data_IF_697315769452
#
_entry.id   IF_697315769452
#
_cell.length_a   1.000
_cell.length_b   1.000
_cell.length_c   1.000
_cell.angle_alpha   90.00
_cell.angle_beta   90.00
_cell.angle_gamma   90.00
#
_symmetry.space_group_name_H-M   'P 1'
#
loop_
_entity.id
_entity.type
_entity.pdbx_description
1 polymer ?
#
# COMPACT_ATOMS: atom_id res chain seq x y z
N UNK A 1 18.38 15.63 -12.97
CA UNK A 1 17.73 14.29 -13.74
C UNK A 1 16.03 13.61 -12.85
N UNK A 2 15.10 13.72 -13.88
CA UNK A 2 13.37 13.24 -13.34
C UNK A 2 13.84 11.82 -12.67
N UNK A 3 13.50 11.54 -11.87
CA UNK A 3 13.03 10.24 -10.80
C UNK A 3 12.23 9.10 -11.94
N UNK A 4 12.86 8.31 -12.41
CA UNK A 4 12.19 7.35 -12.94
C UNK A 4 11.68 5.82 -12.61
N UNK A 5 10.59 5.38 -11.70
CA UNK A 5 10.50 4.50 -11.08
C UNK A 5 11.00 3.38 -12.22
N UNK A 6 10.24 3.60 -13.68
CA UNK A 6 10.76 1.96 -15.04
C UNK A 6 12.34 1.47 -14.49
N UNK A 7 12.77 2.81 -14.82
CA UNK A 7 14.37 2.31 -14.81
C UNK A 7 14.77 1.30 -13.82
N UNK A 8 13.88 1.61 -12.71
CA UNK A 8 14.45 0.47 -11.40
C UNK A 8 13.73 -0.40 -11.20
N UNK A 9 12.99 -0.91 -12.56
CA UNK A 9 12.21 -2.30 -12.35
C UNK A 9 11.42 -2.46 -12.25
N UNK A 10 10.14 -0.86 -11.34
CA UNK A 10 8.77 -0.66 -11.82
C UNK A 10 7.47 -1.11 -12.37
N UNK A 11 6.91 -1.24 -12.61
CA UNK A 11 5.95 -1.43 -13.36
C UNK A 11 4.49 -0.23 -13.17
N UNK A 12 3.84 0.67 -13.87
CA UNK A 12 2.80 1.32 -13.45
C UNK A 12 1.57 0.14 -13.66
N UNK A 13 0.83 0.23 -12.46
CA UNK A 13 -0.30 -0.61 -12.44
C UNK A 13 -0.92 0.32 -13.65
N UNK A 14 -2.06 -1.23 -14.37
CA UNK A 14 -3.05 -0.20 -14.86
C UNK A 14 -4.29 -0.58 -14.35
N UNK A 15 -4.40 -1.29 -13.30
CA UNK A 15 -5.74 -1.55 -12.18
C UNK A 15 -6.01 -2.02 -10.86
N UNK A 16 -6.61 -1.60 -10.60
CA UNK A 16 -6.70 -1.25 -8.81
C UNK A 16 -6.38 0.50 -8.73
N UNK A 17 -6.96 1.06 -9.40
CA UNK A 17 -6.92 2.39 -9.27
C UNK A 17 -6.82 3.13 -7.65
N UNK A 18 -6.14 3.50 -7.35
CA UNK A 18 -6.18 4.70 -6.18
C UNK A 18 -6.97 5.89 -6.32
N UNK A 19 -7.45 6.68 -5.39
CA UNK A 19 -7.93 8.12 -5.89
C UNK A 19 -7.15 9.35 -6.67
N UNK A 20 -8.16 9.17 -7.82
CA UNK A 20 -6.80 9.94 -8.57
C UNK A 20 -5.27 11.19 -7.90
N UNK A 21 -6.24 11.85 -6.98
CA UNK A 21 -5.05 12.44 -6.01
C UNK A 21 -3.84 11.79 -5.71
N UNK A 22 -3.82 10.27 -5.51
CA UNK A 22 -2.50 9.51 -5.32
C UNK A 22 -1.73 9.12 -6.76
N UNK A 23 -2.63 8.89 -7.48
CA UNK A 23 -2.29 8.72 -8.90
C UNK A 23 -2.34 6.95 -9.28
N UNK A 24 -1.32 6.54 -10.21
CA UNK A 24 -1.24 5.46 -10.10
C UNK A 24 -0.39 4.74 -9.32
N UNK A 25 -0.28 3.45 -8.58
CA UNK A 25 0.64 2.76 -8.12
C UNK A 25 1.31 2.08 -9.13
N UNK A 26 2.91 1.96 -8.26
CA UNK A 26 3.49 1.20 -9.22
C UNK A 26 3.98 -0.10 -8.18
N UNK A 27 4.23 -1.07 -9.44
CA UNK A 27 4.51 -2.45 -8.61
C UNK A 27 6.08 -2.84 -9.17
N UNK A 28 6.33 -3.90 -8.18
CA UNK A 28 7.35 -4.87 -8.98
C UNK A 28 7.68 -5.98 -7.69
N UNK A 29 8.08 -6.91 -8.71
CA UNK A 29 7.56 -8.36 -8.26
C UNK A 29 9.50 -8.65 -7.66
N UNK A 30 9.62 -8.86 -6.03
CA UNK A 30 10.89 -9.14 -5.86
C UNK A 30 10.80 -10.98 -5.17
N UNK A 31 11.60 -11.70 -5.60
CA UNK A 31 11.69 -13.01 -4.88
C UNK A 31 10.25 -13.43 -5.13
N UNK A 32 9.53 -14.50 -4.25
CA UNK A 32 7.76 -14.90 -4.05
C UNK A 32 7.48 -13.77 -4.10
N UNK A 33 7.14 -12.20 -3.53
CA UNK A 33 6.56 -11.73 -3.40
C UNK A 33 6.44 -10.34 -3.98
N UNK A 34 5.46 -9.65 -4.40
CA UNK A 34 5.14 -8.34 -4.60
C UNK A 34 5.75 -6.73 -3.56
N UNK A 35 5.74 -5.79 -4.44
CA UNK A 35 5.78 -4.45 -3.67
C UNK A 35 5.09 -3.31 -4.74
N UNK A 36 4.85 -2.74 -3.79
CA UNK A 36 4.14 -1.54 -4.11
C UNK A 36 4.52 -0.29 -4.12
N UNK A 37 4.59 0.84 -4.72
CA UNK A 37 5.12 2.21 -4.74
C UNK A 37 4.24 3.45 -5.44
N UNK A 38 4.36 4.45 -4.59
CA UNK A 38 3.75 5.45 -5.41
C UNK A 38 5.06 6.88 -5.44
N UNK A 39 4.82 7.80 -6.14
CA UNK A 39 5.86 8.67 -6.21
C UNK A 39 4.83 9.91 -5.41
N UNK A 40 5.27 10.98 -4.36
CA UNK A 40 4.32 12.08 -3.81
C UNK A 40 4.42 13.12 -4.68
N UNK A 41 4.01 14.21 -4.25
CA UNK A 41 3.85 15.36 -5.13
C UNK A 41 3.51 16.47 -4.57
N UNK A 42 3.58 17.46 -4.81
CA UNK A 42 3.09 18.90 -3.81
C UNK A 42 1.58 19.02 -3.47
N UNK A 43 1.04 18.23 -4.31
CA UNK A 43 -0.39 18.02 -4.11
C UNK A 43 -0.89 17.57 -2.36
N UNK A 44 0.32 16.49 -2.12
CA UNK A 44 0.22 15.76 -1.45
C UNK A 44 0.71 16.58 0.68
N UNK A 45 1.50 17.47 0.49
CA UNK A 45 2.00 17.95 1.15
C UNK A 45 0.53 18.82 2.34
N UNK A 46 1.16 18.67 3.57
CA UNK A 46 0.71 19.50 4.33
C UNK A 46 1.18 20.99 4.59
N UNK A 47 0.34 21.90 5.36
CA UNK A 47 1.24 23.01 5.57
C UNK A 47 2.43 23.16 5.97
N UNK A 48 3.21 22.19 6.46
CA UNK A 48 4.91 22.42 6.81
C UNK A 48 5.24 21.65 5.92
N UNK A 49 5.02 20.82 4.52
CA UNK A 49 5.73 20.67 3.55
C UNK A 49 6.26 19.14 3.93
N UNK A 50 5.65 18.76 4.55
CA UNK A 50 5.34 16.91 4.32
C UNK A 50 4.17 15.86 4.11
N UNK A 51 4.07 15.16 3.75
CA UNK A 51 2.92 14.51 2.99
C UNK A 51 2.65 14.14 4.01
N UNK A 52 1.17 14.33 4.01
CA UNK A 52 0.00 14.31 5.04
C UNK A 52 0.20 12.57 4.99
N UNK A 53 0.00 12.28 6.39
CA UNK A 53 -0.08 10.82 7.07
C UNK A 53 -1.46 10.25 6.30
N UNK A 54 -2.41 10.94 5.97
CA UNK A 54 -3.53 10.32 5.56
C UNK A 54 -3.22 10.08 4.06
N UNK A 55 -2.80 10.53 2.99
CA UNK A 55 -2.11 9.94 1.81
C UNK A 55 -1.42 9.00 2.25
N UNK A 56 -0.58 8.76 2.97
CA UNK A 56 0.35 7.66 2.99
C UNK A 56 -0.26 6.31 3.52
N UNK A 57 -1.83 6.67 4.71
CA UNK A 57 -2.19 5.48 4.79
C UNK A 57 -3.24 5.39 3.76
N UNK A 58 -4.23 6.18 2.82
CA UNK A 58 -4.79 5.74 1.50
C UNK A 58 -3.89 4.86 0.88
N UNK A 59 -2.59 5.11 0.94
CA UNK A 59 -1.86 3.74 -0.11
C UNK A 59 -1.63 3.03 0.65
N UNK A 60 -1.52 2.80 1.69
CA UNK A 60 -1.15 1.26 2.56
C UNK A 60 -2.51 0.73 2.63
N UNK A 61 -3.73 1.67 2.86
CA UNK A 61 -4.57 0.61 2.96
C UNK A 61 -5.11 0.01 1.73
N UNK A 62 -4.90 0.96 0.86
CA UNK A 62 -5.20 0.09 -1.15
C UNK A 62 -4.26 -0.90 -1.20
N UNK A 63 -2.92 -0.90 -0.84
CA UNK A 63 -2.14 -1.07 -1.43
C UNK A 63 -1.68 -3.27 -0.68
N UNK A 64 -2.19 -2.74 1.12
CA UNK A 64 -1.99 -4.18 1.82
C UNK A 64 -3.37 -4.82 1.58
N UNK A 65 -4.65 -3.87 1.31
CA UNK A 65 -5.49 -4.43 0.97
C UNK A 65 -5.55 -5.66 -0.46
N UNK A 66 -4.34 -5.00 -1.55
CA UNK A 66 -4.52 -6.23 -2.24
C UNK A 66 -3.92 -7.74 -1.75
N UNK A 67 -3.05 -7.63 -1.30
CA UNK A 67 -1.92 -8.74 -0.21
C UNK A 67 -3.13 -9.50 0.44
N UNK A 68 -4.52 -8.76 1.11
CA UNK A 68 -5.50 -9.50 1.77
C UNK A 68 -6.34 -10.19 0.43
N UNK A 69 -6.63 -9.55 -0.52
CA UNK A 69 -6.99 -10.04 -1.74
C UNK A 69 -7.09 -11.33 -2.76
N UNK A 70 -5.07 -11.27 -2.29
CA UNK A 70 -4.22 -12.56 -3.40
C UNK A 70 -4.60 -13.60 -1.86
N UNK A 71 -4.30 -13.30 -0.95
CA UNK A 71 -3.99 -14.12 0.10
C UNK A 71 -5.67 -14.57 0.42
N UNK A 72 -7.12 -14.13 -0.06
CA UNK A 72 -8.51 -14.77 -0.17
C UNK A 72 -8.58 -14.95 -1.47
N UNK A 73 -8.09 -15.60 -2.26
CA UNK A 73 -8.11 -16.00 -3.73
C UNK A 73 -8.80 -15.28 -4.17
N UNK A 74 -8.50 -14.02 -4.30
CA UNK A 74 -9.20 -13.38 -5.10
C UNK A 74 -10.65 -12.67 -5.00
N UNK A 75 -11.06 -13.25 -3.48
CA UNK A 75 -12.53 -12.60 -2.89
C UNK A 75 -12.42 -11.19 -2.32
N UNK A 76 -13.34 -10.01 -2.75
CA UNK A 76 -13.29 -8.75 -1.95
C UNK A 76 -13.12 -9.19 -0.42
N UNK A 77 -11.98 -8.11 -0.07
CA UNK A 77 -11.82 -7.94 1.45
C UNK A 77 -12.41 -6.50 1.80
N UNK A 78 -12.56 -6.09 3.17
CA UNK A 78 -13.26 -4.77 3.74
C UNK A 78 -11.98 -4.61 4.58
N UNK A 79 -11.53 -3.90 4.93
CA UNK A 79 -10.24 -2.99 5.62
C UNK A 79 -11.31 -2.86 7.41
N UNK A 80 -10.72 -3.75 8.42
CA UNK A 80 -11.70 -3.69 9.54
C UNK A 80 -10.87 -3.09 10.21
N UNK A 81 -9.49 -2.83 10.31
CA UNK A 81 -8.57 -2.06 11.34
C UNK A 81 -7.21 -2.18 10.63
N UNK A 82 -6.60 -0.53 10.91
CA UNK A 82 -5.45 -0.66 10.59
C UNK A 82 -4.78 0.21 11.44
N UNK A 83 -3.26 -0.02 12.51
CA UNK A 83 -2.64 0.42 12.96
C UNK A 83 -1.58 1.04 12.21
N UNK A 84 -0.84 2.40 12.33
CA UNK A 84 0.20 2.88 11.91
C UNK A 84 0.70 3.77 12.98
N UNK A 85 2.30 3.24 12.70
CA UNK A 85 3.28 4.57 12.91
C UNK A 85 4.02 5.10 12.08
N UNK A 86 3.87 5.95 12.31
CA UNK A 86 5.03 7.45 11.47
C UNK A 86 6.33 7.44 12.02
N UNK A 87 6.89 7.11 11.57
CA UNK A 87 8.63 6.96 12.05
C UNK A 87 9.13 7.90 11.41
N UNK A 88 9.06 8.37 9.98
CA UNK A 88 9.78 10.24 9.72
C UNK A 88 9.28 10.33 8.70
N UNK A 89 9.06 11.93 8.58
CA UNK A 89 8.84 12.87 7.64
C UNK A 89 8.75 12.42 5.95
N UNK A 90 7.65 12.30 5.02
CA UNK A 90 7.79 11.93 3.76
C UNK A 90 7.77 13.36 2.81
N UNK A 91 8.59 13.58 2.63
CA UNK A 91 8.23 15.12 1.55
C UNK A 91 7.92 15.01 0.20
N UNK A 92 7.52 15.66 -0.90
CA UNK A 92 7.23 15.55 -2.28
C UNK A 92 8.18 15.42 -3.04
N UNK A 93 8.19 14.72 -3.45
CA UNK A 93 9.01 14.36 -4.50
C UNK A 93 10.08 12.90 -4.21
N UNK A 94 9.02 11.96 -2.81
CA UNK A 94 9.75 10.81 -2.52
C UNK A 94 8.62 10.02 -2.62
N UNK A 95 9.80 8.67 -2.94
CA UNK A 95 9.32 7.69 -3.74
C UNK A 95 8.80 6.31 -2.89
N UNK A 96 8.08 6.37 -2.68
CA UNK A 96 7.27 6.01 -1.31
C UNK A 96 7.15 4.14 -1.78
N UNK A 97 7.49 3.06 -1.12
CA UNK A 97 7.84 1.78 -1.26
C UNK A 97 6.80 1.33 -0.33
N UNK A 98 6.06 0.34 -0.53
CA UNK A 98 5.62 -0.99 0.17
C UNK A 98 6.21 -1.69 0.25
N UNK A 99 6.40 -2.53 1.43
CA UNK A 99 6.80 -3.99 1.54
C UNK A 99 5.96 -4.51 2.25
N UNK A 100 5.12 -5.82 2.30
CA UNK A 100 4.34 -6.00 2.90
C UNK A 100 3.81 -8.11 3.05
N UNK A 101 3.83 -8.41 4.20
CA UNK A 101 3.42 -9.67 4.13
C UNK A 101 2.51 -10.35 4.72
N UNK A 102 1.35 -11.16 4.33
CA UNK A 102 0.31 -11.82 5.36
C UNK A 102 1.07 -12.96 6.29
N UNK A 103 0.26 -12.23 7.48
CA UNK A 103 0.97 -12.78 8.83
C UNK A 103 -0.16 -14.35 9.26
N UNK A 104 -1.22 -13.85 8.33
CA UNK A 104 -2.30 -15.05 9.26
C UNK A 104 -3.41 -15.11 7.84
N UNK A 105 -4.16 -16.09 7.22
CA UNK A 105 -4.91 -15.70 6.63
C UNK A 105 -6.39 -17.16 7.00
N UNK A 106 -7.45 -16.43 7.58
CA UNK A 106 -8.49 -17.65 7.74
C UNK A 106 -9.41 -17.46 6.81
N UNK A 107 -10.22 -18.16 6.48
CA UNK A 107 -12.01 -18.12 5.51
C UNK A 107 -12.28 -16.48 5.76
N UNK A 108 -12.37 -16.11 7.20
CA UNK A 108 -13.13 -14.52 7.01
C UNK A 108 -12.23 -13.66 7.01
N UNK A 109 -11.13 -13.62 7.92
CA UNK A 109 -10.11 -12.67 8.19
C UNK A 109 -8.52 -12.83 7.48
N UNK A 110 -8.16 -11.80 7.02
CA UNK A 110 -6.75 -11.39 6.90
C UNK A 110 -5.81 -10.88 7.81
N UNK A 111 -4.68 -11.30 8.38
CA UNK A 111 -4.25 -10.45 8.97
C UNK A 111 -2.38 -9.81 7.99
N UNK A 112 -2.22 -8.74 7.82
CA UNK A 112 -1.46 -7.99 6.61
C UNK A 112 -0.42 -7.01 7.60
N UNK A 113 0.86 -7.02 7.77
CA UNK A 113 1.46 -6.08 7.81
C UNK A 113 2.70 -5.44 6.77
N UNK A 114 3.03 -4.23 6.98
CA UNK A 114 3.83 -3.76 6.13
C UNK A 114 4.46 -2.75 6.36
N UNK A 115 5.70 -2.38 5.80
CA UNK A 115 6.82 -1.12 6.12
C UNK A 115 6.56 0.08 4.82
N UNK A 116 6.33 0.93 5.09
CA UNK A 116 6.52 2.57 4.54
C UNK A 116 7.90 2.79 4.02
N UNK A 117 8.77 2.47 3.37
CA UNK A 117 9.71 3.44 3.46
C UNK A 117 10.27 4.37 2.05
N UNK A 118 11.56 5.21 2.10
CA UNK A 118 11.56 5.96 1.21
C UNK A 118 13.05 5.75 1.08
N UNK A 119 13.86 4.82 0.00
CA UNK A 119 15.13 4.38 0.02
C UNK A 119 15.53 3.95 1.36
N UNK A 120 16.62 3.89 2.05
CA UNK A 120 17.00 2.96 3.45
C UNK A 120 16.27 3.28 4.57
N UNK A 121 15.31 4.34 3.98
CA UNK A 121 14.49 5.06 5.48
C UNK A 121 12.99 4.24 5.54
N UNK A 122 12.83 3.66 6.76
CA UNK A 122 11.75 3.62 7.42
C UNK A 122 10.85 4.89 7.69
N UNK A 123 9.82 4.92 6.76
CA UNK A 123 8.85 6.03 7.22
C UNK A 123 7.37 5.51 8.21
N UNK A 124 6.91 4.46 7.88
CA UNK A 124 5.82 4.15 8.65
C UNK A 124 5.53 2.23 9.08
N UNK A 125 5.33 2.15 9.90
CA UNK A 125 5.00 0.96 10.14
C UNK A 125 3.95 0.45 10.37
N UNK A 126 2.85 -0.44 9.37
CA UNK A 126 1.45 -1.19 9.39
C UNK A 126 0.86 -2.29 9.73
N UNK A 127 0.01 -2.42 10.88
CA UNK A 127 -0.80 -3.55 10.31
C UNK A 127 -2.10 -3.49 10.30
N UNK A 128 -2.97 -4.62 9.96
CA UNK A 128 -4.02 -4.46 10.02
C UNK A 128 -4.39 -6.08 9.25
N UNK A 129 -5.93 -5.53 9.53
CA UNK A 129 -6.81 -6.95 9.47
C UNK A 129 -7.66 -6.42 8.39
N UNK A 130 -8.05 -7.49 7.50
CA UNK A 130 -9.23 -7.26 6.35
C UNK A 130 -9.90 -8.51 6.64
N UNK A 131 -11.24 -8.49 6.55
CA UNK A 131 -12.71 -9.04 5.84
C UNK A 131 -12.45 -9.45 5.01
N UNK A 132 -12.91 -10.55 5.16
CA UNK A 132 -13.54 -11.33 3.26
C UNK A 132 -14.57 -11.64 3.34
N UNK A 133 -15.34 -11.17 2.23
CA UNK A 133 -16.50 -10.92 1.66
C UNK A 133 -16.45 -11.90 0.96
N UNK A 134 -17.41 -12.84 1.57
CA UNK A 134 -17.59 -14.00 0.48
C UNK A 134 -19.45 -14.14 0.58
N UNK A 135 -19.77 -14.70 -0.79
CA UNK A 135 -21.34 -14.57 -1.29
C UNK A 135 -21.68 -15.66 -0.15
N UNK A 136 -23.09 -15.18 0.05
CA UNK A 136 -23.77 -16.49 1.30
C UNK A 136 -24.11 -17.54 0.17
N UNK A 137 -24.08 -18.65 0.70
CA UNK A 137 -24.51 -19.92 0.31
C UNK A 137 -26.07 -19.69 0.17
N UNK A 138 -26.45 -20.00 -1.86
CA UNK A 138 -28.02 -20.32 -1.78
C UNK A 138 -28.60 -21.43 -1.30
N UNK A 139 -29.47 -21.39 -0.97
CA UNK A 139 -29.86 -22.71 -0.46
C UNK A 139 -31.27 -22.66 0.31
#
# INVERSE_FOLDING_TARGET
>A
MTFDPAALGWRAMRTNPMPSSIGLPWAKRTDNNWQYAFLTTNEHANPQGAVHGGILMTFADHTLGIYAWEAAQRAPCVTIQMNTHFLAAVTPGDFVELRGEVTRATRGLVFVRGILAVGDKDVAAIDGIWRVLRARPTG
#
